data_IF_576912494439
#
_entry.id   IF_576912494439
#
_cell.length_a   1.000
_cell.length_b   1.000
_cell.length_c   1.000
_cell.angle_alpha   90.00
_cell.angle_beta   90.00
_cell.angle_gamma   90.00
#
_symmetry.space_group_name_H-M   'P 1'
#
loop_
_entity.id
_entity.type
_entity.pdbx_description
1 polymer ?
#
# COMPACT_ATOMS: atom_id res chain seq x y z
N UNK A 1 21.29 11.02 -9.79
CA UNK A 1 21.16 9.71 -8.45
C UNK A 1 21.43 8.45 -8.27
N UNK A 2 21.20 7.52 -9.92
CA UNK A 2 21.64 6.47 -9.66
C UNK A 2 22.59 5.98 -9.15
N UNK A 3 23.34 6.68 -9.72
CA UNK A 3 25.26 6.23 -9.99
C UNK A 3 25.37 6.41 -8.55
N UNK A 4 25.14 7.42 -7.71
CA UNK A 4 25.43 7.57 -6.36
C UNK A 4 24.76 6.80 -5.54
N UNK A 5 23.76 6.04 -5.20
CA UNK A 5 23.24 4.76 -4.82
C UNK A 5 23.39 3.52 -5.20
N UNK A 6 24.32 3.45 -6.23
CA UNK A 6 24.74 2.07 -6.71
C UNK A 6 26.40 1.93 -6.44
N UNK A 7 26.90 2.84 -6.33
CA UNK A 7 28.42 3.25 -5.61
C UNK A 7 28.15 3.28 -4.12
N UNK A 8 27.19 3.57 -3.42
CA UNK A 8 26.96 3.78 -1.71
C UNK A 8 26.87 2.02 -1.72
N UNK A 9 25.77 1.46 -2.49
CA UNK A 9 25.23 0.35 -2.03
C UNK A 9 26.55 -0.80 -2.48
N UNK A 10 27.22 -0.37 -3.95
CA UNK A 10 28.79 -1.40 -4.12
C UNK A 10 29.67 -1.16 -2.79
N UNK A 11 29.37 0.05 -2.22
CA UNK A 11 30.54 -0.32 -1.06
C UNK A 11 30.05 -1.19 0.29
N UNK A 12 29.05 -1.58 0.54
CA UNK A 12 28.22 -2.23 1.49
C UNK A 12 27.98 -3.53 1.37
N UNK A 13 27.69 -3.28 -0.19
CA UNK A 13 27.29 -5.16 -0.60
C UNK A 13 27.91 -5.57 -1.50
N UNK A 14 27.69 -6.98 -1.38
CA UNK A 14 28.89 -7.96 -2.97
C UNK A 14 27.63 -7.98 -3.67
N UNK A 15 28.56 -7.94 -5.16
CA UNK A 15 27.34 -7.69 -6.13
C UNK A 15 26.35 -8.77 -6.10
N UNK A 16 26.24 -9.96 -5.52
CA UNK A 16 25.49 -10.86 -5.80
C UNK A 16 24.25 -10.79 -4.93
N UNK A 17 24.25 -9.97 -3.99
CA UNK A 17 23.24 -9.36 -3.12
C UNK A 17 22.30 -8.14 -3.37
N UNK A 18 22.94 -7.26 -4.44
CA UNK A 18 22.80 -5.58 -5.00
C UNK A 18 22.09 -5.97 -6.15
N UNK A 19 22.32 -7.58 -6.83
CA UNK A 19 22.39 -7.70 -8.66
C UNK A 19 20.52 -7.19 -8.84
N UNK A 20 19.63 -7.80 -8.14
CA UNK A 20 18.27 -7.64 -8.79
C UNK A 20 17.60 -5.56 -8.12
N UNK A 21 18.39 -5.54 -7.39
CA UNK A 21 18.35 -3.87 -7.18
C UNK A 21 18.68 -2.92 -8.65
N UNK A 22 20.17 -3.75 -8.45
CA UNK A 22 20.40 -2.60 -9.82
C UNK A 22 20.03 -2.90 -11.38
N UNK A 23 19.68 -4.36 -11.57
CA UNK A 23 18.51 -4.43 -12.67
C UNK A 23 17.69 -3.70 -12.71
N UNK A 24 16.61 -3.74 -11.48
CA UNK A 24 15.27 -2.68 -11.13
C UNK A 24 15.55 -1.34 -12.01
N UNK A 25 16.70 -1.09 -11.26
CA UNK A 25 17.01 0.12 -11.67
C UNK A 25 17.25 0.76 -13.49
N UNK A 26 17.99 -0.27 -14.05
CA UNK A 26 17.83 -0.65 -15.31
C UNK A 26 17.07 -0.50 -16.01
N UNK A 27 16.08 -1.21 -15.51
CA UNK A 27 14.16 -1.73 -16.03
C UNK A 27 13.69 -0.10 -15.68
N UNK A 28 13.79 0.06 -14.52
CA UNK A 28 13.05 1.72 -14.31
C UNK A 28 13.26 2.62 -15.09
N UNK A 29 14.62 2.64 -15.87
CA UNK A 29 15.43 3.65 -16.34
C UNK A 29 15.56 3.25 -18.21
N UNK A 30 14.82 2.29 -18.36
CA UNK A 30 14.09 1.81 -19.77
C UNK A 30 15.78 1.60 -20.20
N UNK A 31 16.69 1.28 -19.69
CA UNK A 31 18.39 0.80 -20.29
C UNK A 31 18.30 -1.35 -20.32
N UNK A 32 17.54 -1.28 -19.50
CA UNK A 32 16.90 -3.45 -19.53
C UNK A 32 15.29 -3.32 -20.02
N UNK A 33 14.98 -4.07 -20.54
CA UNK A 33 13.60 -4.67 -20.69
C UNK A 33 13.11 -5.48 -19.66
N UNK A 34 11.94 -5.50 -19.01
CA UNK A 34 11.46 -6.08 -17.72
C UNK A 34 11.27 -7.48 -18.08
N UNK A 35 11.36 -8.43 -17.35
CA UNK A 35 11.39 -9.94 -17.12
C UNK A 35 10.80 -9.92 -15.72
N UNK A 36 9.55 -10.21 -16.11
CA UNK A 36 8.25 -10.93 -15.24
C UNK A 36 8.35 -12.65 -15.15
N UNK A 37 8.44 -12.56 -13.59
CA UNK A 37 8.25 -14.42 -13.47
C UNK A 37 6.89 -15.02 -13.42
N UNK A 38 6.27 -14.09 -13.21
CA UNK A 38 4.50 -14.39 -13.70
C UNK A 38 3.64 -13.65 -15.05
N UNK A 39 3.10 -13.84 -15.96
CA UNK A 39 2.42 -13.36 -16.79
C UNK A 39 1.29 -12.75 -16.56
N UNK A 40 0.92 -12.26 -15.39
CA UNK A 40 -0.57 -11.70 -14.72
C UNK A 40 0.52 -10.78 -13.69
N UNK A 41 1.45 -10.85 -13.23
CA UNK A 41 2.19 -9.28 -12.57
C UNK A 41 2.63 -8.46 -13.30
N UNK A 42 2.66 -7.04 -13.08
CA UNK A 42 2.89 -6.15 -14.04
C UNK A 42 2.87 -4.56 -12.83
N UNK A 43 3.72 -4.87 -11.91
CA UNK A 43 4.03 -3.84 -11.11
C UNK A 43 4.08 -2.14 -12.03
N UNK A 44 3.36 -1.07 -11.55
CA UNK A 44 3.02 0.03 -12.18
C UNK A 44 4.27 0.90 -11.93
N UNK A 45 4.97 0.85 -11.19
CA UNK A 45 5.93 1.61 -10.73
C UNK A 45 7.30 1.17 -11.19
N UNK A 46 7.66 0.19 -9.91
CA UNK A 46 8.93 -0.68 -9.43
C UNK A 46 8.67 -2.20 -9.71
N UNK A 47 9.65 -2.92 -10.71
CA UNK A 47 10.16 -4.20 -10.27
C UNK A 47 11.28 -4.39 -10.63
N UNK A 48 11.47 -5.25 -8.90
CA UNK A 48 12.73 -6.10 -8.92
C UNK A 48 12.60 -7.45 -9.59
N UNK A 49 13.11 -7.90 -10.64
CA UNK A 49 13.32 -9.05 -11.59
C UNK A 49 14.14 -10.07 -10.69
N UNK A 50 12.93 -11.22 -10.41
CA UNK A 50 14.03 -12.76 -10.13
C UNK A 50 13.58 -12.43 -8.65
N UNK A 51 12.91 -11.76 -8.29
CA UNK A 51 11.55 -12.24 -6.71
C UNK A 51 10.54 -13.42 -7.22
N UNK A 52 10.80 -13.91 -6.35
CA UNK A 52 9.27 -15.35 -6.15
C UNK A 52 7.78 -14.53 -6.37
N UNK A 53 7.61 -14.76 -7.08
CA UNK A 53 6.13 -13.94 -7.96
C UNK A 53 4.81 -15.51 -7.77
N UNK A 54 4.58 -14.92 -6.60
CA UNK A 54 2.43 -15.38 -6.15
C UNK A 54 1.62 -14.69 -5.31
N UNK A 55 1.00 -15.15 -6.29
CA UNK A 55 -0.38 -14.22 -6.08
C UNK A 55 -0.88 -13.77 -4.49
N UNK A 56 -0.76 -15.12 -3.79
CA UNK A 56 -1.44 -15.52 -2.33
C UNK A 56 0.12 -16.03 -1.72
N UNK A 57 0.38 -15.31 0.10
CA UNK A 57 1.35 -15.88 0.70
C UNK A 57 0.86 -16.22 1.81
N UNK A 58 1.12 -17.26 2.49
CA UNK A 58 0.66 -18.16 3.61
C UNK A 58 0.35 -17.43 4.90
N UNK A 59 0.09 -17.46 5.89
CA UNK A 59 0.15 -17.00 7.19
C UNK A 59 1.04 -17.56 7.34
N UNK A 60 1.76 -18.29 7.71
CA UNK A 60 3.23 -18.91 8.43
C UNK A 60 4.25 -18.42 7.18
N UNK A 61 4.56 -17.95 6.87
CA UNK A 61 5.56 -17.09 6.13
C UNK A 61 6.13 -16.06 6.93
N UNK A 62 4.96 -15.56 7.77
CA UNK A 62 5.42 -14.09 8.87
C UNK A 62 5.19 -14.52 9.91
N UNK A 63 6.26 -14.73 10.53
CA UNK A 63 6.21 -14.69 12.32
C UNK A 63 5.52 -13.47 12.81
N UNK A 64 5.08 -12.01 12.03
CA UNK A 64 4.20 -11.08 13.06
C UNK A 64 3.00 -11.45 13.37
N UNK A 65 1.94 -12.57 12.12
CA UNK A 65 0.64 -12.41 11.62
C UNK A 65 0.32 -13.21 12.63
N UNK A 66 0.47 -14.27 13.80
CA UNK A 66 -0.25 -14.50 15.17
C UNK A 66 -0.13 -13.31 15.77
N UNK A 67 1.01 -12.42 16.27
CA UNK A 67 0.23 -10.74 16.87
C UNK A 67 -0.52 -10.21 16.53
N UNK A 68 -0.44 -9.92 15.01
CA UNK A 68 -1.58 -9.02 14.20
C UNK A 68 -2.79 -9.84 14.90
N UNK A 69 -2.99 -10.99 14.46
CA UNK A 69 -4.44 -11.53 14.36
C UNK A 69 -5.07 -11.73 16.43
N UNK A 70 -4.16 -11.71 17.06
CA UNK A 70 -4.57 -11.71 18.46
C UNK A 70 -4.78 -10.22 18.69
N UNK A 71 -4.43 -9.13 18.38
CA UNK A 71 -5.00 -7.79 18.49
C UNK A 71 -6.24 -7.50 18.30
N UNK A 72 -6.95 -8.51 17.45
CA UNK A 72 -8.30 -8.01 16.45
C UNK A 72 -9.40 -7.59 17.63
N UNK A 73 -9.55 -8.21 18.70
CA UNK A 73 -10.42 -7.52 19.21
C UNK A 73 -10.01 -6.02 19.79
N UNK A 74 -8.70 -5.58 19.97
CA UNK A 74 -8.17 -4.00 20.67
C UNK A 74 -8.82 -3.79 18.82
N UNK A 75 -7.97 -4.24 17.97
CA UNK A 75 -8.53 -2.66 16.72
C UNK A 75 -10.04 -3.10 15.99
N UNK A 76 -10.39 -4.45 16.24
CA UNK A 76 -11.76 -4.30 15.65
C UNK A 76 -12.74 -3.21 17.38
N UNK A 77 -12.59 -3.06 18.32
CA UNK A 77 -12.90 -2.11 18.94
C UNK A 77 -12.87 -0.38 19.05
N UNK A 78 -11.63 -0.31 18.53
CA UNK A 78 -11.35 0.89 17.83
C UNK A 78 -12.23 1.47 16.68
N UNK A 79 -12.15 0.32 15.68
CA UNK A 79 -13.36 0.49 14.63
C UNK A 79 -14.82 0.64 14.83
N UNK A 80 -15.18 -0.27 16.17
CA UNK A 80 -16.33 0.25 16.41
C UNK A 80 -16.68 1.71 17.38
N UNK A 81 -15.86 1.82 17.97
CA UNK A 81 -15.83 3.40 18.14
C UNK A 81 -16.14 4.22 17.13
N UNK A 82 -15.13 4.06 16.35
CA UNK A 82 -15.33 4.89 14.93
C UNK A 82 -17.00 5.30 14.38
N UNK A 83 -16.95 3.89 13.70
CA UNK A 83 -18.61 3.70 13.64
C UNK A 83 -19.68 3.98 14.23
N UNK A 84 -19.61 3.99 15.54
CA UNK A 84 -20.43 4.35 16.54
C UNK A 84 -20.79 5.84 16.18
N UNK A 85 -19.29 6.74 16.58
CA UNK A 85 -19.48 7.94 16.50
C UNK A 85 -20.18 8.55 15.12
N UNK A 86 -20.27 7.34 13.96
CA UNK A 86 -20.05 8.26 12.73
C UNK A 86 -18.53 9.03 11.99
N UNK A 87 -17.59 8.44 12.38
CA UNK A 87 -16.24 9.05 12.15
C UNK A 87 -16.27 8.79 10.30
N UNK A 88 -15.91 10.38 9.61
CA UNK A 88 -15.97 10.22 8.16
C UNK A 88 -14.80 9.54 7.79
N UNK A 89 -15.33 8.65 6.83
CA UNK A 89 -14.41 7.74 5.84
C UNK A 89 -14.62 8.80 4.21
N UNK A 90 -13.68 8.88 4.38
CA UNK A 90 -13.32 9.68 2.87
C UNK A 90 -13.36 8.65 1.82
N UNK A 91 -14.20 9.26 0.24
CA UNK A 91 -13.85 8.37 -0.71
C UNK A 91 -12.15 7.64 -0.90
N UNK A 92 -12.11 6.71 -1.42
CA UNK A 92 -10.67 6.00 -1.74
C UNK A 92 -9.44 6.83 -3.10
N UNK A 93 -10.41 6.92 -4.37
CA UNK A 93 -10.24 7.55 -5.25
C UNK A 93 -10.50 9.08 -4.73
N UNK A 94 -9.71 9.98 -4.94
CA UNK A 94 -9.91 11.53 -5.18
C UNK A 94 -9.90 11.68 -6.51
N UNK A 95 -10.43 12.96 -7.20
CA UNK A 95 -10.17 14.03 -8.34
C UNK A 95 -9.35 14.86 -7.55
N UNK A 96 -8.12 15.10 -7.93
CA UNK A 96 -7.21 16.27 -8.10
C UNK A 96 -7.16 17.27 -9.02
N UNK A 97 -7.41 18.62 -9.14
CA UNK A 97 -7.81 19.48 -9.79
C UNK A 97 -6.77 19.57 -10.83
N UNK A 98 -5.27 19.55 -10.66
CA UNK A 98 -3.54 19.64 -11.38
C UNK A 98 -3.72 19.06 -11.99
N UNK A 99 -4.35 17.77 -11.98
CA UNK A 99 -4.31 16.78 -13.38
C UNK A 99 -5.16 16.07 -14.48
N UNK A 100 -4.92 15.97 -15.50
CA UNK A 100 -6.52 16.23 -16.54
C UNK A 100 -6.39 14.65 -16.10
N UNK A 101 -6.14 13.27 -15.62
CA UNK A 101 -6.55 12.23 -16.03
C UNK A 101 -6.25 11.22 -15.03
N UNK A 102 -6.96 11.48 -13.75
CA UNK A 102 -6.70 10.37 -12.48
C UNK A 102 -7.43 8.89 -12.27
N UNK A 103 -8.58 8.81 -13.63
CA UNK A 103 -9.06 7.80 -13.44
C UNK A 103 -7.98 6.62 -13.93
N UNK A 104 -7.58 7.06 -14.75
CA UNK A 104 -6.24 6.18 -15.65
C UNK A 104 -5.09 5.52 -15.31
N UNK A 105 -4.98 4.32 -14.90
CA UNK A 105 -3.35 3.63 -14.41
C UNK A 105 -2.91 3.48 -15.94
N UNK A 106 -1.32 3.24 -14.86
CA UNK A 106 -0.41 2.97 -16.56
C UNK A 106 -0.98 2.16 -17.14
N UNK A 107 -1.35 0.68 -16.76
CA UNK A 107 -1.80 -0.53 -17.08
C UNK A 107 -2.92 0.33 -18.07
N UNK A 108 -3.84 1.18 -17.92
CA UNK A 108 -4.67 2.13 -18.61
C UNK A 108 -6.56 1.19 -17.95
N UNK A 109 -6.52 1.14 -16.60
CA UNK A 109 -7.75 0.55 -15.87
C UNK A 109 -8.22 2.11 -15.68
N UNK A 110 -9.09 2.23 -16.05
CA UNK A 110 -10.01 3.43 -16.08
C UNK A 110 -11.10 3.07 -14.42
N UNK A 111 -10.61 3.98 -13.35
CA UNK A 111 -11.12 3.63 -12.28
C UNK A 111 -12.29 5.38 -12.27
N UNK A 112 -12.69 5.43 -13.15
CA UNK A 112 -13.98 7.03 -13.41
C UNK A 112 -15.07 6.61 -12.84
N UNK A 113 -15.47 5.51 -12.59
CA UNK A 113 -16.43 5.35 -12.08
C UNK A 113 -16.65 5.03 -10.18
N UNK A 114 -15.30 5.23 -9.33
CA UNK A 114 -14.93 5.11 -8.18
C UNK A 114 -14.31 6.87 -8.33
N UNK A 115 -13.99 7.27 -8.43
CA UNK A 115 -13.84 8.75 -8.53
C UNK A 115 -14.69 9.20 -7.80
N UNK A 116 -14.62 9.82 -6.24
CA UNK A 116 -15.41 10.30 -5.28
C UNK A 116 -16.43 9.85 -4.81
N UNK A 117 -16.60 8.00 -4.80
CA UNK A 117 -17.46 7.51 -5.05
C UNK A 117 -17.57 6.75 -3.34
N UNK A 118 -18.44 7.13 -3.21
CA UNK A 118 -18.84 6.44 -1.75
C UNK A 118 -19.21 5.02 -1.58
N UNK A 119 -19.16 4.68 -2.30
CA UNK A 119 -19.07 2.82 -2.43
C UNK A 119 -17.77 2.40 -1.94
N UNK A 120 -16.55 2.80 -2.64
CA UNK A 120 -15.10 2.96 -1.84
C UNK A 120 -15.16 3.95 -0.88
N UNK A 121 -14.66 3.92 0.11
CA UNK A 121 -14.10 4.65 1.32
C UNK A 121 -13.12 3.92 2.26
N UNK A 122 -11.93 5.25 2.72
CA UNK A 122 -10.71 4.79 3.46
C UNK A 122 -10.85 5.84 5.00
N UNK A 123 -10.75 5.31 5.78
CA UNK A 123 -10.13 6.15 7.11
C UNK A 123 -8.43 5.73 7.36
N UNK A 124 -7.54 6.83 6.30
CA UNK A 124 -6.04 6.38 7.31
C UNK A 124 -5.69 6.70 7.98
N UNK A 125 -4.76 6.00 8.44
CA UNK A 125 -4.17 6.53 9.79
C UNK A 125 -2.29 7.06 9.38
N UNK A 126 -2.10 6.42 8.31
CA UNK A 126 -1.02 6.70 7.73
C UNK A 126 -1.06 6.55 6.14
N UNK A 127 -0.81 7.26 5.42
CA UNK A 127 -0.76 7.56 4.10
C UNK A 127 0.23 7.59 3.34
N UNK A 128 1.15 6.63 2.57
CA UNK A 128 2.76 6.96 1.93
C UNK A 128 3.39 7.97 2.91
N UNK A 129 3.63 7.10 3.82
CA UNK A 129 4.06 7.34 4.82
C UNK A 129 3.85 8.88 5.73
N UNK A 130 2.91 9.46 5.40
CA UNK A 130 2.59 10.37 6.34
C UNK A 130 1.50 10.41 7.00
N UNK A 131 1.64 10.48 8.55
CA UNK A 131 0.71 10.12 9.33
C UNK A 131 -0.39 11.52 9.19
N UNK A 132 -1.56 10.75 9.53
CA UNK A 132 -3.03 11.27 9.33
C UNK A 132 -3.48 12.24 10.63
N UNK A 133 -4.41 13.30 10.73
CA UNK A 133 -5.17 13.37 11.95
C UNK A 133 -5.64 12.48 12.34
N UNK A 134 -5.64 10.94 11.71
CA UNK A 134 -6.99 10.14 12.72
C UNK A 134 -5.93 9.06 13.02
N UNK A 135 -4.71 9.25 13.10
CA UNK A 135 -3.30 8.10 13.60
C UNK A 135 -3.68 7.63 15.19
N UNK A 136 -3.82 9.24 16.12
CA UNK A 136 -4.03 8.89 17.39
C UNK A 136 -5.66 8.48 17.83
N UNK A 137 -6.33 8.17 17.02
CA UNK A 137 -7.83 7.86 17.14
C UNK A 137 -8.20 6.54 17.14
N UNK A 138 -6.85 5.72 16.77
CA UNK A 138 -6.78 4.34 16.66
C UNK A 138 -5.24 3.65 17.51
N UNK A 139 -4.53 3.90 18.61
CA UNK A 139 -3.27 4.04 19.51
C UNK A 139 -2.91 2.51 19.55
N UNK A 140 -4.06 1.65 19.90
CA UNK A 140 -3.70 -0.03 19.75
C UNK A 140 -3.65 -0.85 18.34
N UNK A 141 -4.59 -0.24 17.49
CA UNK A 141 -4.20 -0.36 16.20
C UNK A 141 -2.33 -0.15 15.79
N UNK A 142 -2.21 1.06 15.78
CA UNK A 142 -0.81 1.92 15.81
C UNK A 142 0.12 1.07 16.20
N UNK A 143 0.14 0.62 17.44
CA UNK A 143 1.06 0.57 18.81
C UNK A 143 1.34 -1.05 18.82
N UNK A 144 0.52 -2.06 17.27
CA UNK A 144 0.65 -3.04 16.89
C UNK A 144 1.54 -2.91 15.55
N UNK A 145 1.10 -1.70 14.52
CA UNK A 145 1.45 -1.41 13.12
C UNK A 145 3.37 -1.36 13.07
N UNK A 146 3.36 -0.36 14.79
CA UNK A 146 4.84 0.34 15.05
C UNK A 146 5.68 -1.15 15.52
N UNK A 147 5.14 -2.30 15.71
CA UNK A 147 5.83 -2.92 16.21
C UNK A 147 6.30 -4.26 15.21
N UNK A 148 5.62 -4.14 13.76
CA UNK A 148 6.03 -5.08 12.20
C UNK A 148 7.41 -4.26 11.49
N UNK A 149 7.98 -5.55 11.12
CA UNK A 149 8.98 -5.10 9.93
C UNK A 149 8.13 -4.34 8.65
N UNK A 150 7.25 -3.56 9.48
CA UNK A 150 6.85 -3.26 7.52
C UNK A 150 7.24 -2.25 6.91
N UNK A 151 7.55 -2.01 5.36
CA UNK A 151 8.24 -1.44 4.65
C UNK A 151 7.87 -0.15 5.00
N UNK A 152 9.23 1.14 4.74
CA UNK A 152 8.75 2.83 4.38
C UNK A 152 10.19 3.02 2.79
N UNK A 153 9.10 4.07 2.60
CA UNK A 153 9.79 4.67 1.49
C UNK A 153 9.11 6.25 1.28
N UNK A 154 10.11 7.30 1.78
CA UNK A 154 9.40 8.57 1.62
C UNK A 154 8.60 8.52 0.61
N UNK A 155 7.37 9.53 0.28
CA UNK A 155 6.47 9.68 -0.28
C UNK A 155 5.68 8.18 -1.15
N UNK A 156 5.72 7.23 -0.42
CA UNK A 156 5.03 6.27 -0.97
C UNK A 156 4.47 4.94 -0.20
N UNK A 157 5.08 4.89 0.80
CA UNK A 157 4.61 3.55 2.24
C UNK A 157 4.88 4.01 3.59
N UNK A 158 4.83 3.72 4.32
CA UNK A 158 3.55 2.62 4.53
C UNK A 158 1.90 2.79 4.34
N UNK A 159 1.41 2.31 3.73
CA UNK A 159 0.27 2.60 4.10
C UNK A 159 -0.75 1.84 5.79
N UNK A 160 -1.70 2.95 6.03
CA UNK A 160 -2.37 1.92 7.01
C UNK A 160 -3.76 2.47 7.11
N UNK A 161 -4.65 1.70 6.77
CA UNK A 161 -6.03 2.10 6.75
C UNK A 161 -7.30 1.25 6.92
N UNK A 162 -8.58 1.65 7.46
CA UNK A 162 -9.35 0.94 7.51
C UNK A 162 -9.96 1.07 6.17
N UNK A 163 -10.49 0.06 5.48
CA UNK A 163 -11.16 -0.17 3.79
C UNK A 163 -12.34 -0.57 3.71
N UNK A 164 -13.28 0.25 3.63
CA UNK A 164 -14.96 0.39 3.65
C UNK A 164 -15.05 0.39 2.09
N UNK A 165 -15.70 -0.84 1.74
CA UNK A 165 -16.51 -1.27 0.65
C UNK A 165 -18.24 -1.73 0.74
N UNK A 166 -18.81 -0.47 0.90
CA UNK A 166 -20.43 -0.91 0.74
C UNK A 166 -21.02 -2.01 -0.33
N UNK A 167 -22.47 -2.20 0.29
CA UNK A 167 -22.78 -3.14 -0.41
C UNK A 167 -23.00 -3.09 -1.96
N UNK A 168 -22.56 -4.03 -3.02
CA UNK A 168 -22.88 -3.80 -3.78
C UNK A 168 -21.72 -3.28 -5.05
N UNK A 169 -20.48 -2.93 -4.21
CA UNK A 169 -19.51 -2.24 -4.65
C UNK A 169 -18.72 -3.15 -4.96
N UNK A 170 -17.52 -3.03 -6.37
CA UNK A 170 -16.80 -3.73 -6.74
C UNK A 170 -15.48 -2.64 -7.18
N UNK A 171 -14.49 -3.08 -6.48
CA UNK A 171 -13.32 -2.52 -6.91
C UNK A 171 -12.99 -3.14 -8.51
N UNK A 172 -12.52 -2.58 -9.75
CA UNK A 172 -12.39 -3.16 -10.80
C UNK A 172 -11.05 -3.73 -10.74
N UNK A 173 -10.61 -4.75 -11.83
CA UNK A 173 -9.35 -5.61 -12.34
C UNK A 173 -8.36 -4.20 -12.08
N UNK A 174 -7.42 -4.38 -11.48
CA UNK A 174 -6.04 -3.20 -11.83
C UNK A 174 -5.10 -4.38 -10.99
N UNK A 175 -3.50 -3.40 -10.93
CA UNK A 175 -2.28 -3.47 -10.66
C UNK A 175 -2.11 -2.39 -9.61
N UNK A 176 -1.12 -2.76 -8.41
CA UNK A 176 -0.15 -2.20 -7.31
C UNK A 176 0.36 -1.55 -8.77
N UNK A 177 1.43 -0.81 -7.13
CA UNK A 177 2.46 -0.24 -7.72
C UNK A 177 4.07 -0.76 -8.08
N UNK A 178 4.24 -1.54 -7.15
CA UNK A 178 5.59 -2.23 -6.45
C UNK A 178 5.14 -4.11 -6.29
N UNK A 179 6.43 -4.87 -6.88
CA UNK A 179 6.42 -6.29 -5.95
C UNK A 179 7.32 -6.66 -5.19
N UNK A 180 7.86 -5.57 -4.92
CA UNK A 180 9.04 -6.08 -3.38
C UNK A 180 8.31 -5.79 -2.03
N UNK A 181 6.89 -5.67 -1.83
CA UNK A 181 5.68 -5.41 -0.41
C UNK A 181 4.55 -6.22 -0.62
N UNK A 182 4.21 -6.67 0.17
CA UNK A 182 2.66 -7.11 -0.06
C UNK A 182 1.48 -6.45 0.94
N UNK A 183 0.52 -6.56 -0.12
CA UNK A 183 -0.41 -5.54 0.38
C UNK A 183 -1.39 -7.23 1.64
N UNK A 184 -1.85 -6.15 2.73
CA UNK A 184 -2.05 -7.61 3.94
C UNK A 184 -3.20 -6.94 4.59
N UNK A 185 -4.33 -7.30 4.45
CA UNK A 185 -5.69 -7.54 4.94
C UNK A 185 -6.18 -8.25 6.35
N UNK A 186 -6.56 -7.63 7.38
CA UNK A 186 -7.24 -7.74 8.39
C UNK A 186 -8.37 -7.79 8.02
N UNK A 187 -9.72 -9.07 8.35
CA UNK A 187 -10.86 -9.18 8.25
C UNK A 187 -11.41 -8.55 9.35
N UNK A 188 -12.51 -7.66 9.25
CA UNK A 188 -13.38 -6.71 10.58
C UNK A 188 -14.32 -6.95 10.80
N UNK A 189 -15.31 -6.23 9.88
CA UNK A 189 -16.80 -6.63 9.45
C UNK A 189 -16.17 -7.52 8.02
N UNK A 190 -17.26 -8.59 7.80
CA UNK A 190 -17.09 -9.43 7.12
C UNK A 190 -18.53 -10.05 6.38
N UNK A 191 -19.07 -9.38 5.50
CA UNK A 191 -20.61 -10.09 4.99
C UNK A 191 -19.95 -11.37 4.16
N UNK A 192 -21.27 -12.08 4.43
CA UNK A 192 -21.65 -13.04 2.66
C UNK A 192 -21.35 -12.38 1.75
N UNK A 193 -20.70 -13.17 0.89
CA UNK A 193 -20.73 -12.45 -0.52
C UNK A 193 -19.52 -11.29 -1.15
N UNK A 194 -18.97 -11.28 -0.28
CA UNK A 194 -17.07 -10.56 0.07
C UNK A 194 -16.57 -11.43 -0.43
N UNK A 195 -15.39 -10.83 -1.47
CA UNK A 195 -14.56 -11.91 -2.19
C UNK A 195 -13.17 -11.14 -2.84
N UNK A 196 -12.00 -11.15 -2.37
CA UNK A 196 -11.10 -10.76 -3.89
C UNK A 196 -10.45 -11.36 -4.66
N UNK A 197 -10.03 -11.66 -5.96
CA UNK A 197 -9.27 -12.37 -6.86
C UNK A 197 -7.90 -11.32 -6.55
N UNK A 198 -6.81 -12.30 -7.25
CA UNK A 198 -5.07 -12.06 -7.12
C UNK A 198 -5.22 -12.75 -8.07
N UNK A 199 -4.95 -12.54 -9.18
CA UNK A 199 -3.98 -13.45 -10.54
C UNK A 199 -5.13 -14.20 -11.05
N UNK A 200 -5.29 -15.67 -11.13
CA UNK A 200 -6.46 -16.50 -11.08
C UNK A 200 -7.08 -16.71 -10.12
N UNK A 201 -6.59 -16.55 -8.84
CA UNK A 201 -7.44 -16.87 -7.20
C UNK A 201 -7.89 -16.33 -6.61
N UNK A 202 -9.50 -16.78 -6.64
CA UNK A 202 -9.96 -16.07 -5.55
C UNK A 202 -10.10 -16.50 -4.31
N UNK A 203 -9.74 -15.58 -3.22
CA UNK A 203 -10.15 -15.78 -1.77
C UNK A 203 -11.18 -14.87 -1.57
N UNK A 204 -11.63 -15.64 -0.15
CA UNK A 204 -12.60 -14.91 0.93
C UNK A 204 -11.81 -14.10 2.05
N UNK A 205 -12.28 -13.08 2.88
CA UNK A 205 -11.92 -12.49 4.18
C UNK A 205 -12.60 -13.69 4.97
N UNK A 206 -11.61 -13.82 6.00
CA UNK A 206 -12.40 -14.73 7.31
C UNK A 206 -11.88 -13.33 8.41
N UNK A 207 -13.56 -13.28 9.54
CA UNK A 207 -13.00 -12.49 10.75
C UNK A 207 -11.76 -12.53 11.42
N UNK A 208 -10.94 -11.55 11.45
CA UNK A 208 -9.15 -11.83 12.54
C UNK A 208 -8.56 -12.96 12.06
N UNK A 209 -8.75 -13.16 10.51
CA UNK A 209 -7.56 -13.53 9.86
C UNK A 209 -7.15 -12.66 9.24
N UNK A 210 -6.10 -12.90 8.81
CA UNK A 210 -4.96 -12.28 7.80
C UNK A 210 -5.53 -13.32 5.92
N UNK A 211 -5.43 -12.10 5.17
CA UNK A 211 -4.84 -12.08 4.26
C UNK A 211 -3.88 -11.64 3.29
N UNK A 212 -2.81 -12.25 3.29
CA UNK A 212 -1.34 -11.31 2.36
C UNK A 212 -1.20 -12.21 1.05
N UNK A 213 -1.21 -10.65 -0.18
CA UNK A 213 -0.76 -10.93 -1.55
C UNK A 213 -0.06 -9.74 -1.85
N UNK A 214 0.17 -10.37 -3.29
CA UNK A 214 1.01 -9.38 -4.23
C UNK A 214 0.03 -8.44 -5.31
N UNK A 215 -0.02 -7.29 -4.63
CA UNK A 215 -0.81 -6.71 -5.30
C UNK A 215 -0.28 -6.23 -7.15
N UNK A 216 0.84 -6.56 -7.32
CA UNK A 216 1.00 -5.88 -8.63
C UNK A 216 0.58 -7.22 -9.25
N UNK A 217 0.06 -8.44 -9.07
CA UNK A 217 -0.76 -8.96 -9.43
C UNK A 217 -2.06 -8.32 -10.26
N UNK A 218 -2.55 -8.94 -11.25
CA UNK A 218 -4.08 -8.32 -11.31
C UNK A 218 -5.13 -9.02 -9.97
N UNK A 219 -5.31 -8.01 -9.48
CA UNK A 219 -6.52 -7.93 -8.47
C UNK A 219 -7.77 -7.05 -8.69
N UNK A 220 -8.89 -7.58 -8.11
CA UNK A 220 -10.21 -7.10 -8.04
C UNK A 220 -10.95 -7.37 -6.66
N UNK A 221 -11.43 -6.57 -5.91
CA UNK A 221 -12.73 -7.20 -5.27
C UNK A 221 -13.76 -6.75 -5.17
N UNK A 222 -15.03 -7.28 -4.37
CA UNK A 222 -16.47 -7.15 -4.28
C UNK A 222 -16.99 -7.31 -2.94
N UNK A 223 -18.45 -6.61 -2.84
CA UNK A 223 -19.05 -6.67 -1.74
C UNK A 223 -20.85 -6.94 -2.49
N UNK A 224 -20.80 -8.36 -2.77
CA UNK A 224 -22.10 -8.89 -3.22
C UNK A 224 -22.92 -9.18 -1.82
N UNK A 225 -22.62 -8.58 -0.70
CA UNK A 225 -23.78 -8.68 0.13
C UNK A 225 -24.51 -7.39 0.72
N UNK A 226 -25.28 -7.33 2.01
CA UNK A 226 -26.42 -6.57 2.18
C UNK A 226 -25.35 -5.54 3.14
N UNK A 227 -24.22 -5.78 3.70
CA UNK A 227 -24.00 -5.19 4.54
C UNK A 227 -22.40 -4.48 4.40
N UNK A 228 -21.67 -3.41 4.38
CA UNK A 228 -20.82 -3.31 4.63
C UNK A 228 -19.67 -4.16 5.06
N UNK A 229 -18.18 -4.22 3.98
CA UNK A 229 -17.22 -4.75 4.63
C UNK A 229 -15.95 -3.89 4.98
N UNK A 230 -15.58 -3.82 5.88
CA UNK A 230 -14.40 -3.68 6.64
C UNK A 230 -12.75 -4.40 6.87
N UNK A 231 -12.06 -3.93 6.34
CA UNK A 231 -10.69 -4.63 6.30
C UNK A 231 -9.78 -3.79 7.15
N UNK A 232 -8.80 -3.83 7.74
CA UNK A 232 -7.59 -3.09 8.05
C UNK A 232 -6.53 -3.31 6.69
N UNK A 233 -6.23 -2.50 6.07
CA UNK A 233 -5.17 -2.66 5.27
C UNK A 233 -3.95 -2.38 5.59
N UNK A 234 -2.89 -2.79 5.69
CA UNK A 234 -1.44 -2.59 5.45
C UNK A 234 -0.31 -3.43 4.74
N UNK A 235 0.62 -2.64 4.60
CA UNK A 235 1.97 -3.40 4.38
C UNK A 235 2.86 -4.21 4.40
N UNK A 236 3.23 -5.09 4.21
CA UNK A 236 5.09 -5.92 4.70
C UNK A 236 5.65 -6.13 3.42
N UNK A 237 6.96 -6.20 3.85
CA UNK A 237 8.17 -6.82 3.17
C UNK A 237 7.59 -8.06 2.68
N UNK A 238 8.06 -8.47 0.97
CA UNK A 238 8.22 -9.36 0.03
C UNK A 238 8.61 -10.20 0.87
N UNK A 239 8.53 -11.64 1.41
CA UNK A 239 9.73 -12.43 2.27
C UNK A 239 10.97 -12.86 1.42
N UNK A 240 10.89 -13.10 0.17
CA UNK A 240 12.03 -13.05 -0.66
C UNK A 240 12.89 -11.36 -1.18
N UNK A 241 12.50 -10.43 -0.25
CA UNK A 241 13.22 -9.25 -0.51
C UNK A 241 14.32 -9.03 0.48
N UNK A 242 15.63 -8.70 -0.31
CA UNK A 242 16.90 -8.40 0.86
C UNK A 242 17.18 -7.22 0.92
N UNK A 243 18.26 -7.18 2.24
CA UNK A 243 18.58 -6.03 2.40
C UNK A 243 19.34 -5.11 2.09
N UNK A 244 20.07 -5.60 0.97
CA UNK A 244 20.69 -4.39 -0.03
C UNK A 244 19.65 -3.91 -0.55
N UNK A 245 18.46 -4.55 -1.01
CA UNK A 245 16.95 -4.16 -1.99
C UNK A 245 16.25 -3.53 -1.55
N UNK A 246 16.08 -3.43 0.00
CA UNK A 246 15.65 -2.81 1.51
C UNK A 246 15.90 -0.96 1.23
N UNK A 247 17.79 -1.00 1.47
CA UNK A 247 18.84 -0.22 1.58
C UNK A 247 18.41 0.45 0.31
N UNK A 248 18.83 0.26 -0.77
CA UNK A 248 18.87 0.73 -2.14
C UNK A 248 17.29 1.07 -2.66
N UNK A 249 15.87 0.23 -2.43
CA UNK A 249 14.72 1.31 -2.37
C UNK A 249 14.62 2.47 -2.00
N UNK A 250 15.25 2.28 0.05
CA UNK A 250 15.18 3.57 0.90
C UNK A 250 15.80 4.78 0.08
N UNK A 251 17.10 4.34 -0.47
CA UNK A 251 17.68 5.45 -0.94
C UNK A 251 17.43 6.02 -1.75
N UNK A 252 16.56 5.57 -3.04
CA UNK A 252 15.84 5.66 -4.21
C UNK A 252 14.63 6.59 -3.58
N UNK A 253 13.79 6.60 -2.95
CA UNK A 253 12.71 7.10 -2.86
C UNK A 253 13.00 8.67 -2.14
N UNK A 254 13.96 8.76 -0.79
CA UNK A 254 14.67 9.99 -0.35
C UNK A 254 15.05 10.74 -1.57
N UNK A 255 15.72 10.24 -2.19
CA UNK A 255 16.23 10.91 -3.32
C UNK A 255 15.54 11.58 -4.71
N UNK A 256 14.57 10.47 -4.69
CA UNK A 256 13.52 10.73 -5.59
C UNK A 256 12.67 11.64 -4.71
N UNK A 257 12.38 12.12 -3.73
CA UNK A 257 11.52 12.96 -3.45
C UNK A 257 12.42 14.48 -2.75
N UNK A 258 13.30 14.64 -2.50
CA UNK A 258 14.09 15.42 -2.52
C UNK A 258 14.62 16.43 -4.31
N UNK A 259 14.26 15.21 -4.58
CA UNK A 259 14.25 16.01 -6.21
C UNK A 259 12.84 16.41 -6.83
N UNK A 260 11.60 15.59 -6.27
CA UNK A 260 10.83 15.90 -6.80
C UNK A 260 10.32 17.92 -5.76
N UNK A 261 10.49 17.61 -4.98
CA UNK A 261 10.55 19.00 -3.94
C UNK A 261 10.92 20.15 -4.69
N UNK A 262 12.38 19.91 -5.12
CA UNK A 262 12.94 20.85 -5.74
C UNK A 262 12.78 21.42 -7.02
N UNK A 263 11.89 20.11 -7.94
CA UNK A 263 11.47 20.51 -9.31
C UNK A 263 10.29 21.19 -9.30
N UNK A 264 9.44 21.20 -8.15
CA UNK A 264 8.27 21.78 -7.75
C UNK A 264 8.17 22.85 -6.56
N UNK A 265 9.30 23.85 -6.25
CA UNK A 265 9.34 24.94 -5.26
C UNK A 265 7.79 25.86 -5.34
N UNK A 266 7.42 25.13 -4.35
CA UNK A 266 6.09 25.86 -4.21
C UNK A 266 4.47 24.95 -3.51
N UNK A 267 4.81 23.36 -3.56
CA UNK A 267 4.07 22.97 -3.05
C UNK A 267 3.83 22.38 -1.41
N UNK A 268 4.99 23.23 -0.77
CA UNK A 268 4.95 23.07 0.71
C UNK A 268 3.44 23.18 1.14
N UNK A 269 2.91 22.28 2.17
CA UNK A 269 1.72 22.34 2.76
C UNK A 269 1.59 23.53 3.18
N UNK A 270 -0.17 23.97 3.43
CA UNK A 270 -0.50 24.77 4.26
C UNK A 270 -0.51 24.00 5.86
N UNK A 271 0.48 24.32 6.73
CA UNK A 271 0.76 24.06 7.55
C UNK A 271 1.58 25.15 8.50
N UNK A 272 1.43 26.30 8.55
CA UNK A 272 1.74 27.26 8.75
C UNK A 272 1.29 28.72 8.82
N UNK A 273 0.03 28.81 9.24
CA UNK A 273 -0.87 30.05 9.37
C UNK A 273 -2.18 29.49 10.49
N UNK A 274 -1.78 29.39 11.75
CA UNK A 274 -2.67 30.48 12.54
C UNK A 274 -1.85 30.35 14.34
N UNK A 275 -0.75 31.22 14.20
CA UNK A 275 -0.11 31.70 15.12
C UNK A 275 0.02 33.52 14.95
N UNK A 276 -0.72 34.20 14.81
CA UNK A 276 -1.22 35.47 15.29
C UNK A 276 -2.31 35.95 15.04
N UNK A 277 -3.35 36.17 16.24
CA UNK A 277 -4.44 36.41 16.52
C UNK A 277 -5.37 36.81 17.88
N UNK A 278 -3.92 37.40 19.32
CA UNK A 278 -4.62 38.19 20.19
C UNK A 278 -3.43 38.83 20.93
N UNK A 279 -3.52 39.98 20.54
CA UNK A 279 -3.27 41.19 21.30
C UNK A 279 -3.47 42.53 21.16
#
# INVERSE_FOLDING_TARGET
>A
MNQQILDELAGKYPAKERDRFERAMRILYREEQAEYNHPMQRPEFILIPGMQAAPWFERGDFDWVPRVEAAYDDIRGELDALLEEKAEFKPYIVANEERTDHSKTRSGTDFSSLVGSQAWTSFHMVKAGVISENYNRCPKTMEIMESLPYPEAEDYMPEIFFSRLQPGGHIIPHYGQMNFRLTVHLGLIIPDGCGIRVGEETQHWETGRILAFDDSFEHEAWNRGDRERIVLIFEAWHPDIRQAEIDGLQMFFRKRAEWLRRCQPGSESASEENENGTD
#
